data_IF_317570710948
#
_entry.id   IF_317570710948
#
_cell.length_a   1.000
_cell.length_b   1.000
_cell.length_c   1.000
_cell.angle_alpha   90.00
_cell.angle_beta   90.00
_cell.angle_gamma   90.00
#
_symmetry.space_group_name_H-M   'P 1'
#
loop_
_entity.id
_entity.type
_entity.pdbx_description
1 polymer ?
#
# COMPACT_ATOMS: atom_id res chain seq x y z
N UNK A 1 14.68 21.21 7.71
CA UNK A 1 14.33 19.57 7.41
C UNK A 1 15.28 18.27 7.56
N UNK A 2 14.99 17.76 8.16
CA UNK A 2 16.23 16.49 8.54
C UNK A 2 15.60 15.13 7.41
N UNK A 3 16.52 14.79 6.51
CA UNK A 3 16.25 13.34 5.38
C UNK A 3 16.50 12.17 6.44
N UNK A 4 15.39 11.27 7.03
CA UNK A 4 15.62 9.90 7.23
C UNK A 4 16.32 9.35 5.91
N UNK A 5 16.86 8.05 6.29
CA UNK A 5 17.47 6.88 5.28
C UNK A 5 15.89 6.20 5.28
N UNK A 6 15.91 6.05 3.57
CA UNK A 6 14.90 5.57 3.36
C UNK A 6 15.07 5.32 1.97
N UNK A 7 13.91 4.68 1.19
CA UNK A 7 13.87 4.84 -0.54
C UNK A 7 13.88 6.18 -1.01
N UNK A 8 14.63 6.69 -1.99
CA UNK A 8 15.05 7.91 -2.57
C UNK A 8 13.65 7.89 -3.68
N UNK A 9 12.09 8.61 -3.26
CA UNK A 9 11.13 8.53 -4.51
C UNK A 9 10.86 10.11 -4.73
N UNK A 10 11.22 9.93 -5.86
CA UNK A 10 11.22 11.46 -7.00
C UNK A 10 9.80 10.67 -7.29
N UNK A 11 8.92 11.53 -7.37
CA UNK A 11 7.61 11.78 -8.56
C UNK A 11 7.26 13.51 -8.69
N UNK A 12 7.60 13.23 -10.06
CA UNK A 12 6.83 14.33 -10.91
C UNK A 12 5.95 14.98 -9.94
N UNK A 13 5.67 16.36 -9.75
CA UNK A 13 4.72 17.72 -9.40
C UNK A 13 3.66 17.57 -9.84
N UNK A 14 4.11 17.40 -11.77
CA UNK A 14 2.85 17.43 -12.56
C UNK A 14 2.12 16.11 -12.47
N UNK A 15 2.51 14.76 -12.64
CA UNK A 15 1.71 13.59 -12.26
C UNK A 15 1.10 13.99 -10.83
N UNK A 16 1.61 14.01 -9.66
CA UNK A 16 1.05 14.26 -8.74
C UNK A 16 -0.32 15.04 -8.78
N UNK A 17 -0.33 15.86 -9.68
CA UNK A 17 -1.58 17.32 -9.90
C UNK A 17 -2.32 16.71 -10.57
N UNK A 18 -2.19 15.78 -11.86
CA UNK A 18 -3.48 15.57 -12.59
C UNK A 18 -3.85 14.01 -11.96
N UNK A 19 -2.84 13.17 -10.82
CA UNK A 19 -3.56 12.05 -10.26
C UNK A 19 -4.81 12.63 -9.14
N UNK A 20 -4.35 13.93 -8.46
CA UNK A 20 -5.11 14.69 -7.71
C UNK A 20 -6.66 15.30 -7.76
N UNK A 21 -5.96 15.93 -9.09
CA UNK A 21 -7.52 16.40 -9.95
C UNK A 21 -8.41 15.30 -10.29
N UNK A 22 -7.80 14.30 -10.79
CA UNK A 22 -8.55 13.26 -11.15
C UNK A 22 -9.38 12.39 -10.06
N UNK A 23 -8.68 12.08 -8.93
CA UNK A 23 -9.05 11.44 -7.93
C UNK A 23 -10.22 12.48 -7.63
N UNK A 24 -10.63 13.96 -7.64
CA UNK A 24 -11.22 14.86 -6.63
C UNK A 24 -12.49 14.66 -7.60
N UNK A 25 -12.41 15.49 -9.11
CA UNK A 25 -13.57 15.30 -10.11
C UNK A 25 -13.36 13.80 -10.76
N UNK A 26 -13.83 13.20 -10.87
CA UNK A 26 -13.94 11.11 -11.23
C UNK A 26 -13.62 11.27 -12.67
N UNK A 27 -12.34 11.21 -13.48
CA UNK A 27 -11.63 11.38 -14.66
C UNK A 27 -11.20 10.27 -15.18
N UNK A 28 -10.93 9.75 -15.68
CA UNK A 28 -10.09 8.60 -16.24
C UNK A 28 -8.54 9.48 -16.46
N UNK A 29 -7.30 8.57 -16.12
CA UNK A 29 -5.89 9.12 -16.86
C UNK A 29 -5.50 8.05 -17.60
N UNK A 30 -4.98 8.33 -18.80
CA UNK A 30 -3.73 7.79 -19.50
C UNK A 30 -2.65 8.16 -18.59
N UNK A 31 -1.91 7.20 -18.41
CA UNK A 31 -0.12 7.11 -17.61
C UNK A 31 0.70 6.33 -18.25
N UNK A 32 1.60 7.20 -18.35
CA UNK A 32 2.78 6.70 -18.76
C UNK A 32 3.25 5.46 -17.43
N UNK A 33 3.42 3.81 -17.62
CA UNK A 33 4.00 3.38 -16.40
C UNK A 33 4.82 1.91 -17.14
N UNK A 34 5.82 2.38 -15.90
CA UNK A 34 7.14 1.55 -16.19
C UNK A 34 6.86 0.48 -15.28
N UNK A 35 6.02 -1.03 -15.36
CA UNK A 35 6.65 -1.99 -13.90
C UNK A 35 7.61 -2.42 -14.01
N UNK A 36 7.96 -3.79 -12.95
CA UNK A 36 9.39 -3.98 -12.48
C UNK A 36 10.27 -4.79 -13.48
N UNK A 37 9.23 -5.23 -14.33
CA UNK A 37 9.92 -6.37 -15.29
C UNK A 37 9.61 -6.01 -16.97
N UNK A 38 9.25 -4.37 -17.10
CA UNK A 38 8.95 -4.22 -18.58
C UNK A 38 9.93 -3.38 -18.37
N UNK A 39 10.68 -4.09 -19.56
CA UNK A 39 11.45 -2.93 -20.58
C UNK A 39 11.60 -1.62 -20.86
N UNK A 40 9.84 -1.36 -21.01
CA UNK A 40 9.69 0.09 -21.46
C UNK A 40 8.25 0.81 -20.59
N UNK A 41 8.24 1.87 -20.61
CA UNK A 41 7.06 2.57 -19.67
C UNK A 41 6.18 1.95 -21.04
N UNK A 42 4.54 1.65 -20.61
CA UNK A 42 3.71 1.60 -21.10
C UNK A 42 2.62 2.42 -20.92
N UNK A 43 1.77 2.84 -21.95
CA UNK A 43 0.19 3.53 -22.03
C UNK A 43 -0.71 2.61 -21.44
N UNK A 44 -1.54 3.21 -20.04
CA UNK A 44 -2.43 2.64 -19.54
C UNK A 44 -3.57 3.45 -18.82
N UNK A 45 -4.67 3.06 -19.63
CA UNK A 45 -6.10 3.90 -19.24
C UNK A 45 -6.26 3.50 -17.70
N UNK A 46 -6.61 4.40 -16.85
CA UNK A 46 -7.06 3.57 -15.50
C UNK A 46 -7.72 5.05 -14.63
N UNK A 47 -8.48 4.25 -13.98
CA UNK A 47 -9.67 5.20 -13.25
C UNK A 47 -8.81 5.14 -11.70
N UNK A 48 -8.51 6.45 -11.38
CA UNK A 48 -8.06 6.58 -10.07
C UNK A 48 -9.14 6.91 -8.87
N UNK A 49 -8.71 5.77 -7.91
CA UNK A 49 -10.11 5.70 -6.63
C UNK A 49 -9.00 6.64 -5.37
N UNK A 50 -7.63 6.48 -5.31
CA UNK A 50 -6.83 7.25 -3.87
C UNK A 50 -5.56 6.97 -4.34
N UNK A 51 -4.46 7.60 -3.26
CA UNK A 51 -3.30 7.28 -3.53
C UNK A 51 -2.86 6.44 -1.65
N UNK A 52 -1.84 5.85 -1.69
CA UNK A 52 -1.08 5.23 -0.16
C UNK A 52 0.20 5.82 -0.37
N UNK A 53 0.40 6.63 0.71
CA UNK A 53 1.25 7.02 1.08
C UNK A 53 2.12 6.56 2.51
N UNK A 54 3.36 5.92 2.38
CA UNK A 54 4.32 5.16 2.83
C UNK A 54 5.56 5.21 2.57
N UNK A 55 6.33 4.46 2.71
CA UNK A 55 7.96 4.38 2.38
C UNK A 55 8.17 4.03 1.22
N UNK A 56 6.83 3.64 0.32
CA UNK A 56 6.65 3.72 -1.12
C UNK A 56 5.29 4.23 -1.39
N UNK A 57 5.09 4.85 -2.02
CA UNK A 57 3.81 6.01 -2.75
C UNK A 57 3.31 5.47 -4.06
N UNK A 58 1.85 4.88 -3.90
CA UNK A 58 1.12 4.59 -4.47
C UNK A 58 -0.12 4.97 -5.42
N UNK A 59 -0.78 4.55 -6.39
CA UNK A 59 -1.94 5.30 -7.23
C UNK A 59 -2.98 3.90 -6.84
N UNK A 60 -3.85 3.91 -6.58
CA UNK A 60 -4.76 3.15 -6.77
C UNK A 60 -5.79 3.03 -7.67
N UNK A 61 -5.85 2.22 -9.03
CA UNK A 61 -6.87 2.58 -9.75
C UNK A 61 -7.67 1.34 -10.34
N UNK A 62 -8.29 1.49 -11.36
CA UNK A 62 -9.15 0.41 -12.12
C UNK A 62 -8.37 0.64 -13.24
N UNK A 63 -7.33 -0.36 -13.78
CA UNK A 63 -6.49 -0.65 -14.77
C UNK A 63 -7.76 -1.20 -16.34
N UNK A 64 -7.90 -0.51 -17.31
CA UNK A 64 -9.11 -0.43 -18.11
C UNK A 64 -8.61 -1.66 -19.43
N UNK A 65 -7.08 -1.71 -19.25
CA UNK A 65 -6.53 -2.42 -19.91
C UNK A 65 -6.51 -3.73 -19.80
N UNK A 66 -6.68 -4.38 -18.81
CA UNK A 66 -6.71 -5.69 -17.77
C UNK A 66 -7.66 -6.36 -16.56
N UNK A 67 -9.15 -6.08 -17.49
CA UNK A 67 -10.10 -6.78 -17.03
C UNK A 67 -10.91 -5.68 -16.08
N UNK A 68 -10.69 -4.75 -15.97
CA UNK A 68 -10.86 -3.56 -14.96
C UNK A 68 -10.69 -3.83 -13.46
N UNK A 69 -9.42 -4.30 -13.55
CA UNK A 69 -8.98 -4.76 -11.84
C UNK A 69 -8.28 -3.54 -10.93
N UNK A 70 -8.50 -3.65 -9.37
CA UNK A 70 -7.97 -2.49 -8.85
C UNK A 70 -6.32 -2.92 -9.12
N UNK A 71 -5.44 -1.85 -8.87
CA UNK A 71 -4.43 -2.21 -9.18
C UNK A 71 -3.39 -0.76 -8.21
N UNK A 72 -1.99 -1.73 -7.85
CA UNK A 72 -1.30 -0.57 -7.31
C UNK A 72 0.31 0.13 -8.45
N UNK A 73 -0.13 1.21 -8.37
CA UNK A 73 0.79 2.20 -9.31
C UNK A 73 1.77 2.50 -8.68
N UNK A 74 2.75 2.51 -8.51
CA UNK A 74 4.09 3.01 -7.78
C UNK A 74 4.42 4.00 -8.33
N UNK A 75 3.72 5.29 -7.87
CA UNK A 75 4.47 6.65 -8.47
C UNK A 75 5.85 6.97 -9.05
N UNK A 76 6.10 6.70 -8.60
CA UNK A 76 7.88 6.97 -8.84
C UNK A 76 8.30 6.18 -10.31
N UNK A 77 7.02 5.79 -10.93
CA UNK A 77 7.19 4.55 -12.13
C UNK A 77 6.43 5.15 -13.06
N UNK A 78 5.18 6.13 -12.76
CA UNK A 78 4.65 6.99 -13.68
C UNK A 78 5.52 7.99 -14.45
N UNK A 79 6.07 8.04 -15.62
CA UNK A 79 6.47 9.32 -16.07
C UNK A 79 5.75 10.24 -16.54
N UNK A 80 4.19 10.05 -16.93
CA UNK A 80 3.32 11.10 -17.30
C UNK A 80 1.79 10.51 -17.05
N UNK A 81 0.80 11.38 -16.30
CA UNK A 81 -0.48 11.53 -16.35
C UNK A 81 -1.13 12.18 -16.88
N UNK A 82 -2.36 11.96 -17.85
CA UNK A 82 -3.07 13.02 -18.46
C UNK A 82 -4.56 12.73 -17.83
N UNK A 83 -4.94 13.64 -18.08
CA UNK A 83 -6.74 13.38 -17.94
C UNK A 83 -7.02 13.42 -19.24
N UNK A 84 -8.09 11.91 -19.40
CA UNK A 84 -8.39 11.81 -20.70
C UNK A 84 -10.23 12.80 -21.30
N UNK A 85 -10.57 13.26 -20.21
CA UNK A 85 -11.63 14.16 -20.56
C UNK A 85 -12.82 13.25 -20.09
N UNK A 86 -12.64 11.63 -19.62
CA UNK A 86 -14.21 11.16 -19.55
C UNK A 86 -14.15 10.61 -18.19
N UNK A 87 -15.22 11.22 -17.88
CA UNK A 87 -15.93 10.92 -16.05
C UNK A 87 -15.95 9.53 -16.25
N UNK A 88 -15.65 8.57 -14.98
CA UNK A 88 -16.03 7.43 -14.63
C UNK A 88 -17.43 7.83 -13.20
N UNK A 89 -18.00 6.73 -13.09
CA UNK A 89 -18.64 6.28 -11.77
C UNK A 89 -17.70 5.39 -11.37
N UNK A 90 -17.46 6.14 -9.82
CA UNK A 90 -16.71 5.42 -8.95
C UNK A 90 -17.81 4.46 -8.22
N UNK A 91 -17.08 3.20 -7.98
CA UNK A 91 -17.83 1.64 -7.15
C UNK A 91 -18.19 2.48 -5.75
N UNK A 92 -19.37 2.67 -5.65
CA UNK A 92 -19.75 2.79 -3.99
C UNK A 92 -19.16 1.97 -2.95
N UNK A 93 -19.33 0.39 -3.49
CA UNK A 93 -18.48 -0.26 -2.66
C UNK A 93 -17.09 -0.28 -2.24
N UNK A 94 -16.49 0.70 -3.11
CA UNK A 94 -15.10 0.51 -2.50
C UNK A 94 -14.63 1.65 -1.29
N UNK A 95 -13.86 0.91 -0.52
CA UNK A 95 -13.44 1.59 0.63
C UNK A 95 -11.88 1.74 0.34
N UNK A 96 -11.38 2.59 0.22
CA UNK A 96 -9.30 2.83 0.52
C UNK A 96 -8.95 2.46 1.18
N UNK A 97 -9.54 2.39 2.42
CA UNK A 97 -8.49 2.02 4.27
C UNK A 97 -8.87 0.50 3.82
N UNK A 98 -10.23 -0.46 3.94
CA UNK A 98 -10.12 -1.30 3.50
C UNK A 98 -9.69 -1.84 2.59
N UNK A 99 -9.43 -1.26 1.18
CA UNK A 99 -8.67 -2.25 0.44
C UNK A 99 -6.75 -1.95 0.68
N UNK A 100 -6.72 -1.11 1.84
CA UNK A 100 -5.45 -0.82 2.49
C UNK A 100 -4.74 -1.68 2.64
N UNK A 101 -5.92 -2.03 3.96
CA UNK A 101 -6.04 -3.17 5.14
C UNK A 101 -5.98 -4.61 4.66
N UNK A 102 -5.75 -4.77 3.27
CA UNK A 102 -5.57 -6.07 2.67
C UNK A 102 -3.61 -6.53 2.71
N UNK A 103 -3.12 -5.63 3.03
CA UNK A 103 -1.55 -5.39 3.15
C UNK A 103 -1.10 -5.31 4.37
N UNK A 104 -0.31 -5.36 5.08
CA UNK A 104 1.07 -4.73 6.16
C UNK A 104 1.71 -3.73 5.26
N UNK A 105 1.81 -3.33 4.25
CA UNK A 105 2.91 -2.79 3.74
C UNK A 105 1.98 -2.17 2.53
N UNK A 106 2.63 -2.19 1.42
CA UNK A 106 2.52 -1.77 -0.04
C UNK A 106 2.28 -2.67 -1.05
N UNK A 107 2.90 -3.77 -0.59
CA UNK A 107 2.79 -4.76 -1.41
C UNK A 107 1.54 -5.62 -1.33
N UNK A 108 0.47 -6.36 -2.18
CA UNK A 108 -0.11 -7.27 -1.71
C UNK A 108 -0.52 -8.55 -2.87
N UNK A 109 -0.81 -9.50 -2.51
CA UNK A 109 -1.21 -11.05 -2.84
C UNK A 109 -1.85 -11.72 -2.34
N UNK A 110 -2.91 -11.71 -3.64
CA UNK A 110 -4.13 -12.87 -2.80
C UNK A 110 -3.56 -14.23 -2.63
N UNK A 111 -2.55 -14.20 -3.07
CA UNK A 111 -1.22 -16.19 -2.45
C UNK A 111 -0.96 -15.90 -0.92
N UNK A 112 -0.45 -14.94 -0.83
CA UNK A 112 -0.09 -14.26 0.40
C UNK A 112 -0.85 -13.65 1.52
N UNK A 113 -2.22 -13.51 1.07
CA UNK A 113 -3.49 -12.72 2.19
C UNK A 113 -3.98 -14.06 3.30
N UNK A 114 -2.95 -14.15 4.30
CA UNK A 114 -3.56 -15.14 5.39
C UNK A 114 -3.68 -14.06 6.87
N UNK A 115 -3.65 -15.49 7.72
CA UNK A 115 -4.24 -14.81 8.83
C UNK A 115 -2.05 -14.93 9.18
N UNK A 116 -1.90 -13.73 10.24
CA UNK A 116 -0.68 -13.58 10.29
C UNK A 116 -0.77 -13.23 12.04
N UNK A 117 0.04 -14.35 12.81
CA UNK A 117 0.39 -13.90 14.34
C UNK A 117 1.60 -14.00 14.72
N UNK A 118 2.20 -12.70 15.51
CA UNK A 118 3.33 -12.37 16.08
C UNK A 118 3.15 -12.41 17.37
N UNK A 119 4.23 -13.35 18.15
CA UNK A 119 4.00 -13.31 19.77
C UNK A 119 5.40 -12.48 19.69
N UNK A 120 5.47 -11.68 20.79
CA UNK A 120 6.56 -10.67 21.53
C UNK A 120 6.90 -10.85 22.62
N UNK A 121 8.25 -11.84 23.23
CA UNK A 121 8.48 -12.09 24.14
C UNK A 121 7.83 -11.15 25.26
N UNK A 122 7.59 -11.51 26.75
CA UNK A 122 7.75 -10.77 28.04
C UNK A 122 8.51 -9.45 28.14
N UNK A 123 9.66 -9.54 27.91
CA UNK A 123 10.29 -8.35 27.61
C UNK A 123 10.23 -7.42 26.36
N UNK A 124 9.55 -7.75 25.12
CA UNK A 124 9.27 -7.11 24.34
C UNK A 124 7.85 -6.37 24.84
N UNK A 125 6.79 -7.23 25.28
CA UNK A 125 5.80 -6.69 25.48
C UNK A 125 5.23 -5.40 25.75
N UNK A 126 5.46 -5.08 26.95
CA UNK A 126 5.11 -3.76 26.87
C UNK A 126 5.15 -2.36 25.61
N UNK A 127 6.78 -2.77 25.15
CA UNK A 127 6.63 -1.85 23.90
C UNK A 127 6.22 -2.27 22.70
N UNK A 128 5.93 -3.56 22.49
CA UNK A 128 5.16 -3.75 21.35
C UNK A 128 3.29 -3.55 21.32
N UNK A 129 2.70 -3.31 22.62
CA UNK A 129 1.75 -3.12 22.94
C UNK A 129 1.52 -1.43 22.74
N UNK A 130 2.66 -0.33 22.57
CA UNK A 130 2.72 0.96 21.77
C UNK A 130 2.43 0.94 20.81
N UNK A 131 2.46 -0.07 19.78
CA UNK A 131 2.58 -0.03 18.45
C UNK A 131 1.00 -0.36 17.77
N UNK A 132 0.51 0.12 16.60
CA UNK A 132 -0.63 -0.57 15.87
C UNK A 132 0.12 -0.88 14.93
N UNK A 133 0.11 -2.33 14.62
CA UNK A 133 1.11 -2.71 13.47
C UNK A 133 -0.05 -3.00 12.21
N UNK A 134 -1.13 -3.27 12.76
CA UNK A 134 -2.53 -3.29 11.64
C UNK A 134 -3.87 -2.84 12.16
N UNK A 135 -4.92 -2.36 11.40
CA UNK A 135 -5.87 -1.42 11.58
C UNK A 135 -7.12 -2.41 12.61
N UNK A 136 -6.72 -3.81 11.85
CA UNK A 136 -7.14 -5.02 11.75
C UNK A 136 -6.66 -5.94 13.24
N UNK A 137 -5.91 -5.50 14.07
CA UNK A 137 -4.94 -6.31 14.76
C UNK A 137 -6.09 -6.48 16.28
N UNK A 138 -5.84 -7.71 16.50
CA UNK A 138 -6.02 -8.24 17.99
C UNK A 138 -5.17 -8.40 18.93
N UNK A 139 -5.28 -7.84 19.94
CA UNK A 139 -3.91 -7.77 20.70
C UNK A 139 -4.55 -8.79 21.89
N UNK A 140 -3.43 -9.82 22.41
CA UNK A 140 -3.61 -10.53 23.55
C UNK A 140 -2.88 -10.75 24.59
N UNK A 141 -2.91 -10.62 25.68
CA UNK A 141 -1.68 -11.31 26.81
C UNK A 141 -1.73 -12.23 27.09
N UNK A 142 -0.52 -13.37 26.91
CA UNK A 142 -0.55 -14.69 26.98
C UNK A 142 0.29 -14.76 28.69
N UNK A 143 -0.37 -15.96 29.06
CA UNK A 143 -0.10 -16.31 30.72
C UNK A 143 1.11 -16.39 30.87
N UNK A 144 2.15 -16.51 30.53
CA UNK A 144 3.77 -16.10 30.27
C UNK A 144 4.10 -14.60 30.16
N UNK A 145 3.33 -13.72 30.44
CA UNK A 145 3.56 -12.52 29.76
C UNK A 145 3.69 -11.74 28.59
N UNK A 146 3.58 -12.41 27.61
CA UNK A 146 4.12 -12.71 26.27
C UNK A 146 3.10 -11.99 25.25
N UNK A 147 2.89 -11.03 24.69
CA UNK A 147 1.72 -10.59 23.65
C UNK A 147 1.82 -10.88 22.39
N UNK A 148 0.80 -11.28 22.03
CA UNK A 148 -0.06 -11.96 20.70
C UNK A 148 -0.78 -10.99 20.27
N UNK A 149 0.12 -10.48 18.66
CA UNK A 149 -0.78 -9.59 17.94
C UNK A 149 -1.11 -10.38 16.55
N UNK A 150 -2.49 -10.42 16.16
CA UNK A 150 -3.11 -11.11 15.32
C UNK A 150 -3.78 -10.39 14.35
N UNK A 151 -3.70 -10.83 13.22
CA UNK A 151 -4.63 -9.94 12.30
C UNK A 151 -4.49 -10.97 10.76
N UNK A 152 -5.21 -10.44 9.36
CA UNK A 152 -4.98 -10.77 8.50
C UNK A 152 -4.37 -9.63 7.31
N UNK A 153 -3.02 -10.43 6.59
CA UNK A 153 -2.59 -9.46 5.72
C UNK A 153 -2.04 -10.00 4.37
N UNK A 154 -1.27 -9.61 3.41
CA UNK A 154 -0.52 -9.87 2.74
C UNK A 154 0.79 -9.03 3.10
N UNK A 155 2.17 -9.52 2.08
CA UNK A 155 3.55 -8.46 2.45
C UNK A 155 4.15 -9.10 3.43
N UNK A 156 4.71 -10.40 3.14
CA UNK A 156 5.16 -11.19 4.09
C UNK A 156 7.04 -10.09 3.94
N UNK A 157 7.41 -9.86 2.91
CA UNK A 157 8.95 -9.18 3.28
C UNK A 157 8.97 -7.98 3.66
N UNK A 158 7.82 -7.50 3.39
CA UNK A 158 7.78 -6.31 4.50
C UNK A 158 7.28 -6.66 5.84
N UNK A 159 6.87 -7.23 6.34
CA UNK A 159 6.32 -7.53 7.22
C UNK A 159 7.59 -8.49 8.41
N UNK A 160 8.58 -9.28 7.51
CA UNK A 160 9.93 -9.83 7.84
C UNK A 160 10.92 -8.56 8.31
N UNK A 161 11.06 -7.46 7.06
CA UNK A 161 11.86 -6.36 7.55
C UNK A 161 11.24 -5.41 8.52
N UNK A 162 10.04 -5.04 8.94
CA UNK A 162 9.57 -4.60 10.19
C UNK A 162 9.88 -5.13 11.18
N UNK A 163 9.85 -6.75 11.72
CA UNK A 163 10.24 -7.54 12.70
C UNK A 163 11.76 -7.92 12.87
N UNK A 164 12.59 -7.02 11.79
CA UNK A 164 13.82 -7.63 11.95
C UNK A 164 14.34 -6.58 13.50
N UNK A 165 13.56 -5.10 13.77
CA UNK A 165 13.91 -4.52 14.40
C UNK A 165 13.96 -5.33 15.81
N UNK A 166 13.06 -6.16 16.36
CA UNK A 166 12.22 -6.68 17.39
C UNK A 166 13.59 -7.77 17.73
N UNK A 167 14.52 -7.88 16.77
CA UNK A 167 15.66 -9.37 16.61
C UNK A 167 14.66 -10.95 17.43
N UNK A 168 15.42 -11.18 18.33
CA UNK A 168 14.78 -12.53 18.96
C UNK A 168 13.29 -12.40 19.58
N UNK A 169 13.01 -11.17 19.86
CA UNK A 169 11.96 -10.77 20.83
C UNK A 169 10.70 -11.08 20.46
N UNK A 170 10.27 -11.51 18.83
CA UNK A 170 9.21 -11.52 18.48
C UNK A 170 9.19 -13.05 17.27
#
# INVERSE_FOLDING_TARGET
>A
YASRPGPRVKVDPQVLGAIAVAIKAPFSLTIAYQGANDDAALNRVVEPYGMLLGIRQYLIARDLGNGRHFRRFRLDRISSAKITGQSFTRDPDFDLDDYAAQSFGSYHSDAEYLQVIWRFAPSAAAAAREFEFHPNQVVTDEPDGALRVAFTASGWVEMAWHLYKWGDKV
#
